data_IF_827280240478
#
_entry.id   IF_827280240478
#
_cell.length_a   1.000
_cell.length_b   1.000
_cell.length_c   1.000
_cell.angle_alpha   90.00
_cell.angle_beta   90.00
_cell.angle_gamma   90.00
#
_symmetry.space_group_name_H-M   'P 1'
#
loop_
_entity.id
_entity.type
_entity.pdbx_description
1 polymer ?
#
# COMPACT_ATOMS: atom_id res chain seq x y z
N UNK A 1 30.99 63.32 -16.37
CA UNK A 1 30.73 63.16 -17.91
C UNK A 1 30.58 61.72 -17.43
N UNK A 2 29.18 61.29 -17.46
CA UNK A 2 29.67 59.39 -17.57
C UNK A 2 30.34 59.29 -18.97
N UNK A 3 30.83 58.18 -18.72
CA UNK A 3 31.83 58.00 -20.03
C UNK A 3 30.77 56.69 -21.00
N UNK A 4 30.62 57.19 -21.99
CA UNK A 4 29.82 56.61 -23.07
C UNK A 4 29.66 55.09 -22.99
N UNK A 5 30.97 54.32 -22.95
CA UNK A 5 31.53 53.03 -22.70
C UNK A 5 30.38 52.35 -21.08
N UNK A 6 30.91 52.67 -20.10
CA UNK A 6 29.37 52.73 -18.54
C UNK A 6 28.33 52.60 -19.08
N UNK A 7 27.52 53.44 -19.58
CA UNK A 7 26.34 53.07 -19.80
C UNK A 7 25.58 52.25 -20.82
N UNK A 8 26.28 51.80 -21.65
CA UNK A 8 26.88 50.75 -22.70
C UNK A 8 26.65 49.40 -21.73
N UNK A 9 27.33 49.12 -20.73
CA UNK A 9 27.75 47.95 -20.23
C UNK A 9 26.57 47.82 -19.20
N UNK A 10 26.08 49.07 -18.75
CA UNK A 10 25.02 48.76 -17.58
C UNK A 10 23.43 48.59 -18.54
N UNK A 11 23.65 48.70 -19.66
CA UNK A 11 21.82 48.03 -20.06
C UNK A 11 22.57 46.68 -20.89
N UNK A 12 23.66 46.16 -21.03
CA UNK A 12 24.03 44.63 -21.19
C UNK A 12 23.65 44.22 -19.93
N UNK A 13 24.01 44.22 -18.87
CA UNK A 13 23.57 43.94 -17.67
C UNK A 13 22.31 44.01 -17.34
N UNK A 14 21.37 44.66 -17.22
CA UNK A 14 20.03 44.85 -16.70
C UNK A 14 19.68 44.27 -18.45
N UNK A 15 19.72 43.82 -19.68
CA UNK A 15 19.56 42.87 -20.65
C UNK A 15 19.79 41.63 -20.16
N UNK A 16 21.19 41.39 -19.96
CA UNK A 16 21.29 39.91 -19.38
C UNK A 16 20.46 39.50 -17.97
N UNK A 17 20.04 40.19 -17.11
CA UNK A 17 19.06 40.26 -16.10
C UNK A 17 18.01 39.58 -16.11
N UNK A 18 17.30 40.31 -17.33
CA UNK A 18 15.98 40.54 -17.69
C UNK A 18 16.11 39.43 -18.84
N UNK A 19 17.20 38.52 -19.47
CA UNK A 19 16.77 37.38 -20.53
C UNK A 19 16.99 36.32 -19.13
N UNK A 20 17.68 36.35 -18.24
CA UNK A 20 17.97 35.30 -17.07
C UNK A 20 16.86 35.38 -16.32
N UNK A 21 15.76 36.12 -16.10
CA UNK A 21 15.08 36.17 -15.43
C UNK A 21 13.66 35.44 -16.32
N UNK A 22 13.75 35.93 -17.74
CA UNK A 22 13.11 35.10 -18.37
C UNK A 22 12.95 33.72 -18.89
N UNK A 23 14.80 33.43 -18.91
CA UNK A 23 14.99 31.48 -19.26
C UNK A 23 14.18 30.68 -17.66
N UNK A 24 14.60 31.80 -16.45
CA UNK A 24 13.86 31.36 -15.24
C UNK A 24 12.77 30.63 -15.21
N UNK A 25 11.87 31.88 -15.72
CA UNK A 25 10.52 31.33 -16.13
C UNK A 25 9.97 30.22 -17.21
N UNK A 26 10.53 30.28 -18.33
CA UNK A 26 10.57 29.17 -18.91
C UNK A 26 11.00 27.73 -18.42
N UNK A 27 11.83 28.18 -17.69
CA UNK A 27 12.84 26.70 -17.41
C UNK A 27 11.91 26.02 -15.99
N UNK A 28 11.64 27.00 -15.02
CA UNK A 28 10.51 26.69 -14.12
C UNK A 28 9.38 26.42 -14.30
N UNK A 29 8.56 26.83 -15.74
CA UNK A 29 7.23 26.34 -16.22
C UNK A 29 7.67 24.62 -16.51
N UNK A 30 8.40 24.77 -17.38
CA UNK A 30 8.81 23.37 -17.85
C UNK A 30 9.06 21.95 -16.60
N UNK A 31 9.54 22.38 -15.54
CA UNK A 31 10.13 21.64 -14.75
C UNK A 31 8.47 21.53 -13.71
N UNK A 32 7.82 22.58 -13.54
CA UNK A 32 6.49 22.36 -13.00
C UNK A 32 5.55 22.07 -13.74
N UNK A 33 5.34 21.96 -15.23
CA UNK A 33 4.72 20.88 -15.56
C UNK A 33 4.78 19.32 -15.52
N UNK A 34 6.02 19.05 -16.27
CA UNK A 34 6.63 17.81 -16.11
C UNK A 34 6.57 16.82 -14.87
N UNK A 35 6.37 17.84 -13.37
CA UNK A 35 6.20 17.05 -12.36
C UNK A 35 4.97 17.04 -11.75
N UNK A 36 4.09 17.64 -12.42
CA UNK A 36 2.63 17.71 -12.32
C UNK A 36 2.02 15.82 -12.06
N UNK A 37 1.05 15.89 -11.28
CA UNK A 37 0.35 14.58 -11.42
C UNK A 37 -0.79 14.41 -11.86
N UNK A 38 -0.76 14.15 -13.53
CA UNK A 38 -1.94 14.11 -14.19
C UNK A 38 -3.16 13.89 -14.21
N UNK A 39 -3.23 12.53 -13.58
CA UNK A 39 -4.60 12.24 -12.67
C UNK A 39 -5.44 13.21 -11.37
N UNK A 40 -4.40 14.16 -10.87
CA UNK A 40 -5.03 15.12 -10.14
C UNK A 40 -5.39 15.74 -11.04
N UNK A 41 -5.09 16.87 -12.10
CA UNK A 41 -5.30 17.65 -12.99
C UNK A 41 -6.56 17.38 -13.88
N UNK A 42 -6.85 15.86 -14.00
CA UNK A 42 -8.12 15.63 -14.98
C UNK A 42 -9.26 15.42 -14.03
N UNK A 43 -9.06 14.78 -12.43
CA UNK A 43 -9.96 14.76 -11.81
C UNK A 43 -10.59 16.42 -11.61
N UNK A 44 -9.26 17.63 -10.88
CA UNK A 44 -9.85 18.62 -10.80
C UNK A 44 -10.78 19.72 -12.57
N UNK A 45 -9.99 18.98 -13.44
CA UNK A 45 -10.88 19.46 -14.55
C UNK A 45 -12.43 19.03 -14.89
N UNK A 46 -12.42 17.87 -14.55
CA UNK A 46 -13.98 16.85 -14.28
C UNK A 46 -14.78 17.80 -13.26
N UNK A 47 -14.06 17.86 -12.33
CA UNK A 47 -14.84 18.73 -11.41
C UNK A 47 -14.95 20.11 -11.55
N UNK A 48 -14.71 20.44 -12.93
CA UNK A 48 -15.28 21.77 -13.60
C UNK A 48 -14.15 23.08 -13.18
N UNK A 49 -13.11 23.09 -12.56
CA UNK A 49 -12.40 23.98 -12.44
C UNK A 49 -11.52 24.34 -13.82
N UNK A 50 -12.12 25.59 -14.00
CA UNK A 50 -11.78 26.29 -15.87
C UNK A 50 -9.75 26.53 -15.70
N UNK A 51 -9.63 26.51 -14.45
CA UNK A 51 -7.96 26.64 -14.13
C UNK A 51 -7.23 25.21 -14.91
N UNK A 52 -7.88 24.40 -14.57
CA UNK A 52 -7.23 22.76 -14.51
C UNK A 52 -8.00 22.59 -15.89
N UNK A 53 -8.78 22.53 -16.16
CA UNK A 53 -9.33 22.60 -17.52
C UNK A 53 -8.19 22.72 -18.55
N UNK A 54 -7.85 24.46 -18.47
CA UNK A 54 -6.93 24.84 -19.66
C UNK A 54 -5.24 24.30 -19.28
N UNK A 55 -4.88 24.06 -17.98
CA UNK A 55 -3.92 23.12 -17.96
C UNK A 55 -3.59 21.81 -18.50
N UNK A 56 -5.19 20.96 -18.41
CA UNK A 56 -5.35 19.91 -19.22
C UNK A 56 -5.00 19.90 -20.61
N UNK A 57 -5.22 21.09 -21.38
CA UNK A 57 -5.08 21.14 -22.82
C UNK A 57 -3.77 21.18 -23.20
N UNK A 58 -3.12 22.10 -22.34
CA UNK A 58 -1.58 21.84 -22.49
C UNK A 58 -0.80 20.64 -22.06
N UNK A 59 -1.05 19.85 -21.20
CA UNK A 59 -0.81 18.55 -20.82
C UNK A 59 -1.21 17.42 -21.83
N UNK A 60 -2.32 17.54 -22.43
CA UNK A 60 -2.69 16.63 -23.61
C UNK A 60 -2.03 16.92 -25.18
N UNK A 61 -1.02 17.78 -25.13
CA UNK A 61 -0.20 18.24 -26.19
C UNK A 61 1.33 18.34 -25.62
N UNK A 62 2.16 17.07 -24.72
CA UNK A 62 3.33 17.85 -24.23
C UNK A 62 4.25 17.62 -25.18
N UNK A 63 4.52 17.05 -26.74
CA UNK A 63 5.38 17.22 -27.67
C UNK A 63 5.08 19.24 -28.33
N UNK A 64 3.87 19.49 -28.29
CA UNK A 64 3.78 21.25 -28.40
C UNK A 64 4.44 22.37 -27.37
N UNK A 65 3.90 21.75 -26.15
CA UNK A 65 4.09 22.50 -25.16
C UNK A 65 5.73 22.69 -24.37
N UNK A 66 6.40 21.33 -24.88
CA UNK A 66 8.13 21.15 -24.69
C UNK A 66 8.52 22.00 -25.67
N UNK A 67 8.66 21.77 -27.43
CA UNK A 67 8.83 22.28 -28.10
C UNK A 67 8.78 23.89 -28.10
N UNK A 68 7.38 24.80 -27.64
CA UNK A 68 6.92 26.03 -27.06
C UNK A 68 8.51 26.42 -26.14
N UNK A 69 8.62 25.70 -25.38
CA UNK A 69 9.54 26.18 -23.99
C UNK A 69 10.90 26.37 -24.56
N UNK A 70 11.07 25.08 -25.28
CA UNK A 70 12.95 24.96 -25.56
C UNK A 70 13.16 25.63 -26.54
N UNK A 71 12.04 26.30 -27.46
CA UNK A 71 12.41 27.55 -28.31
C UNK A 71 12.71 28.88 -27.53
N UNK A 72 11.74 29.12 -27.26
CA UNK A 72 12.04 29.98 -26.15
C UNK A 72 12.85 30.30 -25.24
N UNK A 73 13.84 29.08 -24.48
CA UNK A 73 14.74 28.99 -23.47
C UNK A 73 16.61 29.20 -24.87
N UNK A 74 16.03 28.39 -25.99
CA UNK A 74 17.18 28.42 -26.77
C UNK A 74 17.57 29.83 -27.43
N UNK A 75 16.38 30.41 -27.60
CA UNK A 75 16.50 32.10 -28.08
C UNK A 75 16.92 32.82 -27.06
N UNK A 76 16.67 32.30 -25.74
CA UNK A 76 16.95 33.54 -24.78
C UNK A 76 18.60 33.04 -24.72
N UNK A 77 18.74 31.84 -24.40
CA UNK A 77 20.34 31.38 -24.33
C UNK A 77 20.78 32.28 -25.34
N UNK A 78 20.63 32.68 -26.94
CA UNK A 78 21.17 32.67 -27.81
C UNK A 78 21.38 34.27 -27.87
N UNK A 79 20.74 34.91 -27.70
CA UNK A 79 20.79 36.38 -27.34
C UNK A 79 21.40 36.79 -25.91
N UNK A 80 21.16 36.05 -24.70
CA UNK A 80 22.22 36.32 -23.99
C UNK A 80 23.98 35.99 -24.55
N UNK A 81 24.18 35.06 -24.79
CA UNK A 81 25.37 34.60 -25.55
C UNK A 81 26.06 35.55 -26.50
N UNK A 82 25.18 35.88 -27.53
CA UNK A 82 25.90 36.75 -28.87
C UNK A 82 25.52 38.03 -28.13
N UNK A 83 25.13 38.99 -26.96
CA UNK A 83 25.21 40.30 -26.79
C UNK A 83 26.00 40.75 -25.69
N UNK A 84 26.48 39.28 -24.54
CA UNK A 84 27.38 39.79 -23.96
C UNK A 84 28.62 39.43 -23.84
N UNK A 85 29.02 38.03 -24.22
CA UNK A 85 30.37 37.50 -24.03
C UNK A 85 31.09 38.18 -24.60
N UNK A 86 31.18 39.04 -25.88
CA UNK A 86 32.43 39.34 -26.60
C UNK A 86 32.44 41.10 -26.18
N UNK A 87 31.40 41.86 -25.34
CA UNK A 87 31.92 42.97 -24.75
C UNK A 87 32.71 42.73 -23.22
N UNK A 88 31.84 41.68 -22.25
CA UNK A 88 32.48 41.25 -21.55
C UNK A 88 34.46 40.63 -21.25
N UNK A 89 34.36 40.19 -22.22
CA UNK A 89 35.71 39.50 -22.96
C UNK A 89 36.82 40.91 -23.15
N UNK A 90 36.42 41.47 -24.02
CA UNK A 90 36.66 43.08 -24.06
C UNK A 90 37.27 43.31 -22.80
N UNK A 91 36.66 43.69 -21.39
CA UNK A 91 37.06 44.08 -20.57
C UNK A 91 37.70 43.53 -19.65
N UNK A 92 37.67 42.27 -19.86
CA UNK A 92 38.69 41.52 -19.11
C UNK A 92 39.89 41.48 -19.74
N UNK A 93 39.60 41.12 -21.20
CA UNK A 93 41.02 41.48 -21.95
C UNK A 93 42.26 42.45 -21.75
N UNK A 94 41.14 43.98 -21.28
CA UNK A 94 41.81 44.89 -20.74
C UNK A 94 42.81 44.91 -19.78
N UNK A 95 42.64 43.92 -18.98
CA UNK A 95 43.51 43.66 -17.67
C UNK A 95 44.56 42.77 -18.00
N UNK A 96 43.92 41.87 -18.91
CA UNK A 96 45.03 40.69 -19.33
C UNK A 96 45.38 40.87 -20.18
N UNK A 97 46.28 42.17 -20.96
CA UNK A 97 46.86 43.28 -22.08
C UNK A 97 46.76 42.87 -23.46
N UNK A 98 47.15 43.56 -24.04
CA UNK A 98 46.59 43.90 -25.24
C UNK A 98 46.79 42.65 -26.97
N UNK A 99 47.00 41.63 -26.18
CA UNK A 99 47.16 40.55 -27.12
C UNK A 99 46.38 39.67 -27.42
N UNK A 100 46.46 38.96 -28.85
CA UNK A 100 45.16 38.17 -29.87
C UNK A 100 44.79 36.98 -28.36
N UNK A 101 46.00 36.37 -27.90
CA UNK A 101 45.87 35.54 -26.58
C UNK A 101 44.96 35.77 -25.27
N UNK A 102 45.20 37.10 -25.09
CA UNK A 102 44.97 37.94 -23.98
C UNK A 102 43.32 37.90 -24.37
N UNK A 103 43.08 38.51 -25.47
CA UNK A 103 41.53 38.52 -26.40
C UNK A 103 40.52 36.94 -26.24
N UNK A 104 41.60 36.31 -26.79
CA UNK A 104 41.20 34.71 -26.65
C UNK A 104 40.38 33.86 -25.62
N UNK A 105 41.64 34.38 -24.48
CA UNK A 105 41.53 33.78 -23.27
C UNK A 105 40.09 34.42 -22.60
N UNK A 106 40.29 35.57 -22.25
CA UNK A 106 39.40 36.64 -21.52
C UNK A 106 37.98 36.56 -22.16
N UNK A 107 37.82 36.12 -23.64
CA UNK A 107 36.28 36.11 -23.85
C UNK A 107 36.04 34.51 -23.63
N UNK A 108 37.23 33.30 -23.72
CA UNK A 108 36.60 32.35 -23.43
C UNK A 108 36.42 32.15 -21.82
N UNK A 109 37.01 33.00 -20.70
CA UNK A 109 36.91 32.77 -19.57
C UNK A 109 34.88 34.16 -19.12
N UNK A 110 34.84 35.02 -19.93
CA UNK A 110 33.83 35.89 -20.07
C UNK A 110 32.43 34.71 -20.23
N UNK A 111 32.62 33.54 -20.88
CA UNK A 111 31.83 32.98 -21.89
C UNK A 111 31.47 31.96 -20.68
N UNK A 112 32.31 31.53 -19.91
CA UNK A 112 32.02 30.41 -19.04
C UNK A 112 31.43 31.11 -18.01
N UNK A 113 31.66 31.93 -17.90
CA UNK A 113 31.30 32.56 -16.24
C UNK A 113 29.76 32.99 -16.47
N UNK A 114 29.52 33.86 -17.54
CA UNK A 114 28.33 33.89 -18.40
C UNK A 114 27.29 33.06 -18.21
N UNK A 115 27.96 31.79 -18.60
CA UNK A 115 27.35 30.57 -18.66
C UNK A 115 27.08 30.02 -17.32
N UNK A 116 27.97 30.00 -16.31
CA UNK A 116 27.46 28.98 -15.20
C UNK A 116 26.45 30.18 -14.60
N UNK A 117 26.55 31.43 -14.35
CA UNK A 117 25.62 32.28 -13.87
C UNK A 117 24.04 32.25 -14.22
N UNK A 118 23.98 31.79 -15.98
CA UNK A 118 22.50 31.46 -16.23
C UNK A 118 22.14 29.83 -16.31
N UNK A 119 22.70 28.90 -16.46
CA UNK A 119 22.22 27.81 -15.70
C UNK A 119 22.09 28.11 -14.15
N UNK A 120 22.97 28.84 -13.47
CA UNK A 120 22.54 28.23 -11.89
C UNK A 120 21.47 29.53 -11.84
N UNK A 121 21.31 30.10 -12.29
CA UNK A 121 20.18 31.36 -12.10
C UNK A 121 19.27 31.21 -12.93
N UNK A 122 19.41 30.53 -14.53
CA UNK A 122 18.43 30.71 -15.23
C UNK A 122 17.53 29.76 -15.13
N UNK A 123 18.08 28.41 -14.75
CA UNK A 123 17.96 27.30 -15.10
C UNK A 123 17.94 26.32 -13.93
N UNK A 124 18.90 25.96 -13.37
CA UNK A 124 18.92 24.83 -12.11
C UNK A 124 17.92 25.90 -10.95
N UNK A 125 18.27 26.69 -10.71
CA UNK A 125 17.69 26.97 -9.27
C UNK A 125 16.07 27.31 -9.44
N UNK A 126 15.57 27.87 -10.50
CA UNK A 126 14.04 27.49 -10.86
C UNK A 126 13.23 26.38 -10.69
N UNK A 127 13.88 25.41 -11.37
CA UNK A 127 13.94 24.33 -11.44
C UNK A 127 13.45 23.51 -10.63
N UNK A 128 14.23 23.64 -9.14
CA UNK A 128 14.41 23.50 -7.59
C UNK A 128 13.29 24.11 -7.45
N UNK A 129 13.21 25.44 -7.50
CA UNK A 129 12.00 26.08 -6.96
C UNK A 129 10.48 25.96 -7.25
N UNK A 130 10.67 24.93 -8.82
CA UNK A 130 9.31 24.35 -9.34
C UNK A 130 9.03 23.15 -8.87
N UNK A 131 9.56 22.59 -8.40
CA UNK A 131 9.69 21.20 -7.54
C UNK A 131 8.42 21.01 -6.27
N UNK A 132 8.74 22.48 -5.64
CA UNK A 132 8.11 22.72 -4.52
C UNK A 132 6.50 23.29 -4.80
N UNK A 133 6.47 24.17 -5.48
CA UNK A 133 5.52 24.84 -6.32
C UNK A 133 4.74 24.64 -7.65
N UNK A 134 5.06 23.30 -8.07
CA UNK A 134 4.22 22.82 -9.22
C UNK A 134 2.88 23.22 -9.39
N UNK A 135 1.87 22.87 -8.96
CA UNK A 135 0.46 23.11 -8.83
C UNK A 135 0.35 24.66 -9.16
N UNK A 136 0.83 25.15 -8.35
CA UNK A 136 0.97 26.80 -8.43
C UNK A 136 1.26 27.34 -9.87
N UNK A 137 2.44 26.99 -10.12
CA UNK A 137 2.95 27.69 -10.95
C UNK A 137 2.66 27.18 -12.20
N UNK A 138 1.76 25.91 -12.53
CA UNK A 138 1.42 24.88 -13.72
C UNK A 138 0.15 26.17 -13.99
N UNK A 139 -0.26 26.00 -13.26
CA UNK A 139 -1.60 27.18 -13.39
C UNK A 139 -1.52 28.39 -13.99
N UNK A 140 -0.70 29.16 -13.58
CA UNK A 140 -0.49 30.74 -13.60
C UNK A 140 0.07 30.57 -14.86
N UNK A 141 1.09 29.40 -15.00
CA UNK A 141 1.92 29.80 -16.37
C UNK A 141 1.12 29.52 -17.82
N UNK A 142 0.42 28.27 -17.66
CA UNK A 142 -0.80 27.96 -18.68
C UNK A 142 -1.23 28.92 -19.57
N UNK A 143 -1.95 29.57 -19.21
CA UNK A 143 -2.04 30.99 -19.84
C UNK A 143 -1.37 31.56 -20.92
N UNK A 144 -0.32 31.73 -20.28
CA UNK A 144 1.07 32.33 -20.78
C UNK A 144 1.95 31.54 -22.26
N UNK A 145 1.83 30.19 -21.66
CA UNK A 145 2.14 29.31 -23.02
C UNK A 145 1.64 29.20 -24.08
N UNK A 146 0.58 28.80 -23.69
CA UNK A 146 -0.80 28.63 -24.77
C UNK A 146 -0.74 29.70 -25.96
N UNK A 147 -0.73 30.94 -25.24
CA UNK A 147 -0.44 32.55 -26.13
C UNK A 147 0.84 32.33 -27.04
N UNK A 148 1.74 31.74 -26.56
CA UNK A 148 3.52 31.86 -26.80
C UNK A 148 3.39 30.60 -27.84
N UNK A 149 2.83 29.43 -27.03
CA UNK A 149 2.82 28.38 -28.53
C UNK A 149 2.16 28.68 -29.80
N UNK A 150 0.98 29.91 -29.71
CA UNK A 150 0.14 30.32 -30.73
C UNK A 150 1.24 30.80 -31.70
N UNK A 151 1.82 32.14 -31.00
CA UNK A 151 2.66 32.88 -31.49
C UNK A 151 4.28 31.97 -32.32
N UNK A 152 4.74 31.30 -31.86
CA UNK A 152 6.13 29.93 -32.23
C UNK A 152 5.54 28.75 -32.98
N UNK A 153 4.19 28.74 -33.00
CA UNK A 153 3.84 27.51 -33.63
C UNK A 153 4.19 27.02 -35.10
N UNK A 154 4.87 27.94 -35.99
CA UNK A 154 5.20 27.39 -37.43
C UNK A 154 6.96 26.92 -36.77
N UNK A 155 7.62 27.49 -36.18
CA UNK A 155 8.42 27.17 -35.67
C UNK A 155 8.23 25.56 -34.66
N UNK A 156 7.59 25.56 -34.33
CA UNK A 156 7.14 24.19 -33.51
C UNK A 156 6.47 22.95 -33.97
N UNK A 157 5.90 23.73 -35.34
CA UNK A 157 5.60 22.61 -36.45
C UNK A 157 6.30 22.25 -37.20
N UNK A 158 7.70 22.96 -37.49
CA UNK A 158 8.86 22.51 -38.17
C UNK A 158 9.35 21.17 -37.18
N UNK A 159 10.13 21.69 -36.01
CA UNK A 159 10.41 20.62 -35.42
C UNK A 159 9.99 19.55 -35.29
N UNK A 160 8.46 19.24 -34.88
CA UNK A 160 7.35 18.09 -34.89
C UNK A 160 7.90 17.33 -36.11
N UNK A 161 7.68 17.99 -37.09
CA UNK A 161 8.05 17.37 -38.47
C UNK A 161 9.54 16.73 -38.71
N UNK A 162 10.43 17.33 -37.87
CA UNK A 162 12.03 16.40 -38.02
C UNK A 162 11.57 15.62 -36.88
N UNK A 163 11.35 15.71 -35.76
CA UNK A 163 10.91 14.49 -34.96
C UNK A 163 10.39 13.33 -35.18
N UNK A 164 9.03 13.57 -35.96
CA UNK A 164 7.99 12.98 -36.75
C UNK A 164 8.71 11.93 -38.18
N UNK A 165 9.67 12.18 -38.57
CA UNK A 165 10.13 12.03 -40.03
C UNK A 165 11.33 11.11 -39.26
N UNK A 166 12.14 11.35 -38.08
CA UNK A 166 13.07 10.49 -37.35
C UNK A 166 12.68 9.45 -36.84
N UNK A 167 11.37 9.42 -35.90
CA UNK A 167 10.30 8.17 -35.47
C UNK A 167 9.91 7.42 -36.23
N UNK A 168 9.74 7.51 -37.51
CA UNK A 168 9.34 6.69 -38.55
C UNK A 168 10.98 5.74 -39.17
N UNK A 169 11.72 6.36 -38.86
CA UNK A 169 13.34 5.35 -38.66
C UNK A 169 13.20 4.75 -37.72
N UNK A 170 12.85 4.82 -36.55
CA UNK A 170 12.81 3.58 -35.29
C UNK A 170 11.39 2.93 -34.76
N UNK A 171 11.74 2.26 -35.03
CA UNK A 171 10.39 0.69 -34.42
C UNK A 171 10.24 1.41 -33.11
N UNK A 172 9.89 2.42 -32.58
CA UNK A 172 9.12 2.80 -31.37
C UNK A 172 7.78 3.18 -31.50
N UNK A 173 6.86 3.18 -30.15
CA UNK A 173 5.67 3.97 -30.13
C UNK A 173 6.17 4.93 -28.89
N UNK A 174 5.83 6.11 -29.45
CA UNK A 174 6.20 7.34 -28.40
C UNK A 174 4.78 8.01 -27.67
N UNK A 175 4.08 7.21 -27.83
CA UNK A 175 2.62 8.29 -27.24
C UNK A 175 2.47 7.21 -25.67
N UNK A 176 3.23 7.82 -24.59
CA UNK A 176 2.98 7.73 -23.42
C UNK A 176 1.84 8.38 -22.12
N UNK A 177 0.87 8.40 -23.09
CA UNK A 177 -0.37 8.37 -22.60
C UNK A 177 -1.28 7.53 -21.77
N UNK A 178 -0.80 6.52 -22.22
CA UNK A 178 -1.78 5.57 -21.14
C UNK A 178 -0.99 3.98 -20.35
N UNK A 179 0.07 4.36 -19.99
CA UNK A 179 0.21 3.24 -19.57
C UNK A 179 -0.63 2.92 -18.60
N UNK A 180 -1.38 2.05 -18.27
CA UNK A 180 -2.63 1.48 -17.33
C UNK A 180 -1.57 0.95 -16.33
N UNK A 181 -1.99 0.93 -14.75
CA UNK A 181 -1.40 0.70 -13.88
C UNK A 181 -1.71 -0.96 -14.31
N UNK A 182 -0.38 -1.57 -13.69
CA UNK A 182 -0.83 -2.91 -13.71
C UNK A 182 -1.10 -3.64 -12.25
N UNK A 183 -1.79 -4.76 -11.81
CA UNK A 183 -1.80 -5.32 -10.89
C UNK A 183 -0.60 -5.14 -9.61
N UNK A 184 0.68 -5.57 -10.24
CA UNK A 184 1.66 -5.62 -9.33
C UNK A 184 1.99 -4.21 -9.19
N UNK A 185 2.17 -2.93 -9.97
CA UNK A 185 2.22 -1.92 -9.25
C UNK A 185 1.53 -1.15 -8.73
N UNK A 186 -0.02 -1.77 -8.49
CA UNK A 186 -1.05 -1.55 -7.23
C UNK A 186 -0.94 -1.91 -5.80
N UNK A 187 -0.13 -3.14 -6.02
CA UNK A 187 0.42 -3.70 -5.22
C UNK A 187 1.89 -3.63 -4.02
N UNK A 188 2.16 -3.13 -4.94
CA UNK A 188 3.74 -2.24 -4.63
C UNK A 188 3.46 -1.52 -3.98
N UNK A 189 2.58 -0.23 -4.64
CA UNK A 189 2.18 1.05 -4.33
C UNK A 189 1.48 0.77 -2.26
N UNK A 190 0.05 -0.04 -2.64
CA UNK A 190 -0.01 -0.56 -0.94
C UNK A 190 0.53 -0.97 -0.47
N UNK A 191 1.88 -1.60 -0.63
CA UNK A 191 2.95 -2.18 0.19
C UNK A 191 3.88 -0.79 0.60
N UNK A 192 4.04 0.04 -0.36
CA UNK A 192 4.74 0.93 0.20
C UNK A 192 4.19 2.16 1.07
N UNK A 193 2.68 2.22 0.84
CA UNK A 193 2.26 3.22 1.53
C UNK A 193 1.90 2.92 2.88
N UNK A 194 2.52 2.87 3.92
CA UNK A 194 2.61 2.56 5.31
C UNK A 194 2.54 4.25 6.36
N UNK A 195 2.95 5.01 5.42
CA UNK A 195 2.14 6.39 5.85
C UNK A 195 1.58 7.05 5.65
N UNK A 196 0.07 5.86 4.79
CA UNK A 196 -1.07 6.61 4.27
C UNK A 196 -2.07 5.57 4.82
N UNK A 197 -1.95 4.38 4.93
CA UNK A 197 -2.77 3.10 4.84
C UNK A 197 -2.35 2.44 6.36
N UNK A 198 -3.37 2.02 6.96
CA UNK A 198 -3.01 1.55 8.52
C UNK A 198 -2.44 -0.36 8.04
N UNK A 199 -1.87 -1.06 8.81
CA UNK A 199 -1.40 -2.43 8.72
C UNK A 199 -2.77 -2.82 8.51
N UNK A 200 -3.47 -3.25 9.07
CA UNK A 200 -4.90 -3.75 9.36
C UNK A 200 -5.32 -3.62 7.99
N UNK A 201 -5.32 -2.49 7.22
CA UNK A 201 -6.34 -1.88 5.95
C UNK A 201 -5.46 -2.89 4.52
N UNK A 202 -4.17 -2.80 5.02
CA UNK A 202 -2.96 -3.43 4.02
C UNK A 202 -3.65 -4.70 3.69
N UNK A 203 -3.23 -5.65 4.67
CA UNK A 203 -3.84 -6.75 4.93
C UNK A 203 -5.20 -7.06 4.21
N UNK A 204 -6.19 -6.62 4.28
CA UNK A 204 -7.58 -6.33 3.94
C UNK A 204 -7.43 -6.27 2.72
N UNK A 205 -6.51 -5.09 1.99
CA UNK A 205 -6.55 -4.87 0.45
C UNK A 205 -6.13 -6.40 -0.19
N UNK A 206 -4.45 -6.63 0.81
CA UNK A 206 -4.30 -7.70 0.18
C UNK A 206 -4.84 -9.06 -0.39
N UNK A 207 -6.01 -9.50 1.04
CA UNK A 207 -6.91 -10.77 1.14
C UNK A 207 -7.87 -10.35 -0.50
N UNK A 208 -8.39 -9.01 -0.34
CA UNK A 208 -9.09 -9.23 -1.77
C UNK A 208 -8.47 -9.07 -3.05
N UNK A 209 -7.26 -8.98 -2.79
CA UNK A 209 -6.44 -9.36 -4.31
C UNK A 209 -6.03 -10.80 -4.44
N UNK A 210 -6.01 -11.74 -3.39
CA UNK A 210 -5.85 -12.83 -3.24
C UNK A 210 -6.82 -13.85 -3.71
N UNK A 211 -8.38 -13.37 -3.84
CA UNK A 211 -9.50 -14.13 -4.01
C UNK A 211 -9.86 -14.65 -5.01
N UNK A 212 -8.92 -14.10 -6.13
CA UNK A 212 -9.34 -14.56 -7.96
C UNK A 212 -8.00 -15.74 -8.22
N UNK A 213 -7.25 -16.53 -7.24
CA UNK A 213 -6.43 -16.66 -7.46
C UNK A 213 -6.29 -18.24 -6.56
N UNK A 214 -6.97 -18.09 -5.44
CA UNK A 214 -7.49 -19.47 -4.48
C UNK A 214 -8.91 -19.91 -4.48
N UNK A 215 -8.40 -21.04 -4.89
CA UNK A 215 -9.56 -22.37 -5.14
C UNK A 215 -10.09 -22.47 -3.96
N UNK A 216 -11.75 -22.65 -3.98
CA UNK A 216 -12.55 -23.74 -2.85
C UNK A 216 -11.85 -24.83 -2.09
N UNK A 217 -11.12 -25.29 -2.36
CA UNK A 217 -10.69 -26.53 -1.68
C UNK A 217 -9.11 -26.27 -0.96
N UNK A 218 -8.81 -24.94 -1.18
CA UNK A 218 -7.59 -24.41 -0.29
C UNK A 218 -8.26 -23.83 1.10
N UNK A 219 -9.63 -23.45 1.08
CA UNK A 219 -10.00 -22.89 2.08
C UNK A 219 -11.34 -23.43 2.68
N UNK A 220 -11.44 -24.82 2.23
CA UNK A 220 -12.59 -25.83 2.70
C UNK A 220 -12.24 -26.36 4.30
N UNK A 221 -13.34 -26.74 5.07
CA UNK A 221 -13.04 -27.89 6.02
C UNK A 221 -13.45 -28.80 5.20
N UNK A 222 -12.26 -29.73 5.09
CA UNK A 222 -11.79 -31.44 4.78
C UNK A 222 -13.27 -32.19 5.28
N UNK A 223 -13.73 -33.07 4.32
CA UNK A 223 -14.79 -33.96 4.32
C UNK A 223 -14.73 -34.88 5.77
N UNK A 224 -12.82 -35.13 6.02
CA UNK A 224 -12.58 -35.89 7.06
C UNK A 224 -12.69 -35.09 8.62
N UNK A 225 -13.13 -33.83 8.41
CA UNK A 225 -12.85 -33.13 9.73
C UNK A 225 -14.29 -32.09 9.39
N UNK A 226 -15.05 -32.31 8.55
CA UNK A 226 -16.52 -32.02 8.64
C UNK A 226 -17.31 -32.62 9.82
N UNK A 227 -17.75 -31.92 10.88
CA UNK A 227 -19.07 -32.27 11.32
C UNK A 227 -20.47 -32.31 10.22
N UNK A 228 -21.15 -34.03 10.67
CA UNK A 228 -22.04 -34.09 9.34
C UNK A 228 -22.91 -35.32 10.61
N UNK A 229 -24.28 -35.10 9.94
CA UNK A 229 -25.34 -36.26 10.40
C UNK A 229 -25.61 -37.52 9.71
N UNK A 230 -25.61 -38.64 9.81
CA UNK A 230 -26.28 -39.93 9.12
C UNK A 230 -27.81 -39.58 9.38
N UNK A 231 -28.75 -39.56 8.55
CA UNK A 231 -29.70 -39.74 8.47
C UNK A 231 -30.55 -40.89 8.90
N UNK A 232 -29.80 -42.41 8.68
CA UNK A 232 -30.03 -43.39 9.24
C UNK A 232 -29.67 -43.80 10.99
N UNK A 233 -29.16 -42.90 11.06
CA UNK A 233 -28.91 -43.26 12.77
C UNK A 233 -30.35 -42.23 13.75
N UNK A 234 -30.41 -42.99 14.70
CA UNK A 234 -31.48 -42.40 15.74
C UNK A 234 -31.70 -41.30 16.06
N UNK A 235 -32.86 -40.62 15.96
CA UNK A 235 -33.41 -39.40 15.87
C UNK A 235 -32.96 -38.42 16.79
N UNK A 236 -33.15 -39.36 18.41
CA UNK A 236 -32.88 -39.00 19.72
C UNK A 236 -31.09 -38.14 19.75
N UNK A 237 -30.31 -39.64 18.72
CA UNK A 237 -28.94 -39.68 18.76
C UNK A 237 -28.32 -38.34 18.16
N UNK A 238 -29.14 -38.20 16.92
CA UNK A 238 -28.88 -36.75 15.70
C UNK A 238 -28.82 -36.03 16.48
N UNK A 239 -29.69 -35.62 17.34
CA UNK A 239 -30.62 -34.13 17.85
C UNK A 239 -29.60 -34.26 18.96
N UNK A 240 -29.25 -35.17 19.68
CA UNK A 240 -27.76 -34.78 20.98
C UNK A 240 -26.74 -34.71 20.36
N UNK A 241 -26.02 -35.14 19.06
CA UNK A 241 -25.28 -34.98 18.52
C UNK A 241 -25.25 -33.50 18.27
N UNK A 242 -26.23 -33.08 17.84
CA UNK A 242 -26.35 -31.44 16.51
C UNK A 242 -26.04 -30.24 18.22
N UNK A 243 -26.95 -30.28 19.09
CA UNK A 243 -26.73 -29.83 20.26
C UNK A 243 -25.87 -29.68 21.07
N UNK A 244 -24.97 -30.45 20.88
CA UNK A 244 -23.97 -30.93 21.69
C UNK A 244 -22.40 -29.73 20.85
N UNK A 245 -22.83 -29.30 19.18
CA UNK A 245 -21.88 -28.58 18.50
C UNK A 245 -22.57 -26.89 18.21
N UNK A 246 -22.31 -26.41 18.10
CA UNK A 246 -22.04 -24.87 18.52
C UNK A 246 -22.25 -24.22 17.00
N UNK A 247 -22.40 -25.71 15.91
CA UNK A 247 -22.49 -25.22 13.97
C UNK A 247 -24.11 -24.49 14.21
N UNK A 248 -24.05 -23.68 13.51
CA UNK A 248 -25.49 -23.28 13.08
C UNK A 248 -26.58 -24.11 11.95
N UNK A 249 -25.45 -24.82 10.89
CA UNK A 249 -25.59 -25.84 9.76
C UNK A 249 -24.71 -26.91 9.84
N UNK A 250 -25.51 -27.89 9.49
CA UNK A 250 -24.86 -29.19 9.75
C UNK A 250 -25.23 -30.22 8.31
N UNK A 251 -24.18 -30.47 7.69
CA UNK A 251 -24.86 -31.35 6.70
C UNK A 251 -25.10 -32.80 7.19
N UNK A 252 -25.97 -33.34 6.24
CA UNK A 252 -26.85 -34.52 6.83
C UNK A 252 -26.59 -35.56 5.35
N UNK A 253 -25.66 -36.71 5.39
CA UNK A 253 -25.52 -37.48 4.67
C UNK A 253 -26.70 -38.92 4.97
N UNK A 254 -26.66 -39.74 3.69
CA UNK A 254 -27.11 -40.79 3.50
C UNK A 254 -26.53 -42.15 3.65
N UNK A 255 -26.18 -42.75 4.92
CA UNK A 255 -25.43 -43.93 4.98
C UNK A 255 -23.23 -43.62 4.41
N UNK A 256 -23.08 -43.27 3.13
CA UNK A 256 -22.33 -42.86 2.63
C UNK A 256 -21.54 -41.43 3.39
N UNK A 257 -20.90 -40.47 3.92
CA UNK A 257 -20.48 -39.05 3.78
C UNK A 257 -20.16 -38.48 2.39
N UNK A 258 -20.22 -39.59 0.98
CA UNK A 258 -20.49 -38.60 0.21
C UNK A 258 -21.64 -38.44 -0.86
N UNK A 259 -22.61 -39.29 -0.10
CA UNK A 259 -23.94 -38.89 -0.13
C UNK A 259 -24.57 -37.37 0.83
N UNK A 260 -24.30 -36.47 0.25
CA UNK A 260 -24.65 -35.24 1.37
C UNK A 260 -26.36 -35.29 0.78
N UNK A 261 -27.32 -35.33 1.06
CA UNK A 261 -28.71 -35.08 0.97
C UNK A 261 -29.43 -33.97 1.66
N UNK A 262 -28.72 -33.48 2.05
CA UNK A 262 -28.99 -31.84 2.61
C UNK A 262 -28.36 -31.04 4.16
N UNK A 263 -28.58 -29.61 4.39
CA UNK A 263 -28.31 -28.75 5.13
C UNK A 263 -29.41 -28.75 6.59
N UNK A 264 -28.89 -28.96 7.56
CA UNK A 264 -30.26 -28.69 9.21
C UNK A 264 -29.78 -27.50 8.88
N UNK A 265 -30.70 -26.81 9.56
CA UNK A 265 -30.35 -25.15 10.24
C UNK A 265 -30.49 -25.63 11.96
N UNK A 266 -29.86 -25.38 12.89
CA UNK A 266 -29.87 -25.92 14.16
C UNK A 266 -31.14 -25.21 14.98
N UNK A 267 -30.97 -23.80 14.74
CA UNK A 267 -33.13 -22.95 14.58
C UNK A 267 -33.80 -23.70 13.54
N UNK A 268 -33.91 -24.51 12.61
CA UNK A 268 -35.05 -25.09 12.25
C UNK A 268 -35.47 -25.96 12.83
N UNK A 269 -34.34 -26.84 13.15
CA UNK A 269 -34.73 -27.79 14.41
C UNK A 269 -35.11 -28.06 15.69
N UNK A 270 -34.96 -27.15 16.16
CA UNK A 270 -35.19 -26.22 17.40
C UNK A 270 -36.76 -26.28 17.24
N UNK A 271 -36.88 -25.38 16.73
CA UNK A 271 -38.38 -24.90 15.92
C UNK A 271 -39.73 -26.38 15.73
N UNK A 272 -38.77 -27.23 14.82
CA UNK A 272 -39.57 -28.59 15.02
C UNK A 272 -39.83 -29.27 16.15
N UNK A 273 -39.13 -28.97 16.98
CA UNK A 273 -38.96 -29.62 18.42
C UNK A 273 -39.60 -29.12 19.16
N UNK A 274 -39.72 -27.68 19.10
CA UNK A 274 -40.79 -27.24 19.99
C UNK A 274 -42.56 -27.24 19.53
N UNK A 275 -42.37 -27.68 18.04
CA UNK A 275 -44.17 -27.29 17.99
C UNK A 275 -44.32 -29.05 17.47
N UNK A 276 -43.72 -29.72 17.35
CA UNK A 276 -43.67 -31.08 16.88
C UNK A 276 -43.31 -32.83 17.91
N UNK A 277 -42.58 -31.76 18.96
CA UNK A 277 -42.16 -32.77 19.90
C UNK A 277 -40.91 -33.21 19.02
N UNK A 278 -39.85 -33.21 19.78
CA UNK A 278 -38.23 -34.00 19.54
C UNK A 278 -38.31 -35.47 19.17
N UNK A 279 -39.54 -36.18 19.58
CA UNK A 279 -39.81 -37.31 19.57
C UNK A 279 -40.16 -38.11 17.71
N UNK A 280 -40.88 -36.55 17.51
CA UNK A 280 -41.63 -36.77 15.87
C UNK A 280 -41.24 -35.89 15.16
N UNK A 281 -40.00 -35.81 14.92
CA UNK A 281 -39.31 -34.91 13.56
C UNK A 281 -39.46 -35.49 12.71
N UNK A 282 -39.72 -34.75 11.45
CA UNK A 282 -39.79 -35.27 10.26
C UNK A 282 -38.52 -34.59 9.49
N UNK A 283 -37.45 -35.20 9.22
CA UNK A 283 -36.19 -34.86 8.98
C UNK A 283 -36.53 -34.43 7.71
N UNK A 284 -36.74 -34.63 6.52
CA UNK A 284 -37.31 -34.38 5.36
C UNK A 284 -38.04 -32.83 4.93
N UNK A 285 -38.95 -32.57 6.45
CA UNK A 285 -39.30 -30.75 5.89
C UNK A 285 -38.66 -29.92 6.48
N UNK A 286 -37.33 -30.31 7.54
CA UNK A 286 -36.68 -29.44 7.87
C UNK A 286 -35.27 -29.40 7.29
N UNK A 287 -34.64 -30.77 6.63
CA UNK A 287 -33.77 -30.11 5.76
C UNK A 287 -34.01 -29.32 4.41
N UNK A 288 -32.74 -28.36 4.46
CA UNK A 288 -32.78 -27.10 3.13
C UNK A 288 -31.52 -28.27 2.44
N UNK A 289 -32.10 -27.90 0.65
CA UNK A 289 -31.23 -28.12 -0.06
C UNK A 289 -29.73 -27.50 -0.33
N UNK A 290 -28.73 -28.39 -0.24
CA UNK A 290 -27.58 -27.94 -0.47
C UNK A 290 -26.91 -27.06 -1.64
N UNK A 291 -25.73 -26.22 -1.25
CA UNK A 291 -25.45 -25.78 -2.54
C UNK A 291 -23.94 -26.41 -3.04
N UNK A 292 -24.23 -27.18 -4.30
CA UNK A 292 -22.92 -28.08 -4.25
C UNK A 292 -22.48 -27.43 -5.61
N UNK A 293 -20.89 -27.13 -5.62
CA UNK A 293 -19.42 -26.54 -6.46
C UNK A 293 -18.52 -27.41 -6.54
N UNK A 294 -17.74 -27.64 -7.81
CA UNK A 294 -16.63 -28.19 -7.87
C UNK A 294 -15.87 -27.07 -6.98
N UNK A 295 -14.57 -28.75 -6.04
CA UNK A 295 -13.82 -27.98 -5.12
C UNK A 295 -12.42 -27.10 -5.93
N UNK A 296 -12.66 -26.79 -7.05
CA UNK A 296 -11.72 -26.46 -7.99
C UNK A 296 -12.66 -24.87 -8.40
N UNK A 297 -13.42 -24.56 -7.97
CA UNK A 297 -14.16 -23.33 -8.57
C UNK A 297 -13.37 -22.05 -7.48
N UNK A 298 -13.04 -21.13 -7.92
CA UNK A 298 -12.46 -19.96 -7.21
C UNK A 298 -13.18 -18.84 -6.01
N UNK A 299 -12.40 -18.60 -5.19
CA UNK A 299 -12.93 -18.18 -3.91
C UNK A 299 -14.03 -16.75 -3.92
N UNK A 300 -13.78 -15.80 -4.97
CA UNK A 300 -14.15 -15.08 -5.61
C UNK A 300 -15.89 -15.49 -6.64
N UNK A 301 -15.91 -16.48 -7.09
CA UNK A 301 -17.17 -16.61 -8.20
C UNK A 301 -17.87 -17.68 -7.03
N UNK A 302 -16.93 -18.53 -6.25
CA UNK A 302 -18.02 -18.98 -4.90
C UNK A 302 -18.57 -18.34 -4.00
N UNK A 303 -17.85 -17.05 -3.55
CA UNK A 303 -18.43 -16.12 -2.89
C UNK A 303 -19.66 -15.21 -3.60
N UNK A 304 -19.79 -15.22 -5.06
CA UNK A 304 -20.91 -14.51 -5.83
C UNK A 304 -21.78 -15.58 -5.83
N UNK A 305 -21.82 -16.57 -5.81
CA UNK A 305 -22.64 -17.47 -6.01
C UNK A 305 -23.43 -17.86 -4.32
N UNK A 306 -22.96 -18.02 -3.39
CA UNK A 306 -23.36 -17.83 -2.02
C UNK A 306 -24.31 -16.29 -1.50
N UNK A 307 -23.95 -15.58 -2.15
CA UNK A 307 -24.39 -14.63 -2.02
C UNK A 307 -25.58 -14.40 -3.34
N UNK A 308 -25.73 -14.56 -4.21
CA UNK A 308 -26.65 -15.01 -5.43
C UNK A 308 -27.68 -15.72 -4.66
N UNK A 309 -27.44 -16.48 -4.43
CA UNK A 309 -28.07 -18.07 -3.83
C UNK A 309 -28.59 -18.11 -2.53
N UNK A 310 -28.31 -16.92 -1.75
CA UNK A 310 -28.26 -16.28 -0.46
C UNK A 310 -27.98 -17.63 0.67
N UNK A 311 -27.02 -18.48 0.12
CA UNK A 311 -26.36 -19.58 1.04
C UNK A 311 -25.50 -19.13 1.84
N UNK A 312 -25.07 -19.71 2.62
CA UNK A 312 -23.90 -19.82 4.04
C UNK A 312 -23.53 -20.79 3.99
N UNK A 313 -23.40 -21.69 3.20
CA UNK A 313 -22.68 -23.02 2.87
C UNK A 313 -22.53 -23.56 1.59
N UNK A 314 -21.64 -24.24 1.01
CA UNK A 314 -21.41 -24.91 -0.19
C UNK A 314 -20.91 -26.32 0.15
N UNK A 315 -21.30 -27.13 -0.62
CA UNK A 315 -20.82 -28.82 -0.20
C UNK A 315 -19.81 -28.83 -1.51
N UNK A 316 -18.32 -28.90 -1.46
CA UNK A 316 -17.23 -28.91 -2.27
C UNK A 316 -17.60 -30.88 -3.00
N UNK A 317 -17.38 -30.81 -4.49
CA UNK A 317 -17.63 -31.75 -5.36
C UNK A 317 -15.70 -32.03 -5.77
N UNK A 318 -15.22 -33.57 -5.76
CA UNK A 318 -14.23 -33.97 -6.25
C UNK A 318 -14.65 -34.28 -7.80
N UNK A 319 -13.89 -34.72 -8.36
CA UNK A 319 -14.00 -35.01 -9.96
C UNK A 319 -14.90 -36.21 -10.09
N UNK A 320 -14.70 -37.02 -9.17
CA UNK A 320 -16.11 -38.33 -9.25
C UNK A 320 -17.50 -38.23 -8.43
N UNK A 321 -17.66 -36.73 -8.06
CA UNK A 321 -18.83 -36.17 -7.57
C UNK A 321 -18.71 -36.87 -6.19
N UNK A 322 -18.04 -37.22 -5.61
CA UNK A 322 -18.14 -37.17 -3.94
C UNK A 322 -17.69 -35.76 -2.95
N UNK A 323 -17.86 -35.72 -1.75
CA UNK A 323 -17.79 -34.88 -1.09
C UNK A 323 -16.20 -34.73 -1.03
N UNK A 324 -15.63 -33.79 -1.13
CA UNK A 324 -14.26 -32.98 -1.01
C UNK A 324 -14.57 -32.62 0.33
N UNK A 325 -15.51 -31.89 0.43
CA UNK A 325 -15.20 -30.80 1.80
C UNK A 325 -17.17 -29.91 1.87
N UNK A 326 -16.63 -28.76 2.42
CA UNK A 326 -17.23 -27.98 2.94
C UNK A 326 -16.75 -26.48 2.95
N UNK A 327 -17.51 -25.39 2.29
CA UNK A 327 -17.00 -23.72 3.04
C UNK A 327 -18.44 -22.86 3.25
N UNK A 328 -17.96 -22.33 4.35
CA UNK A 328 -19.49 -21.44 4.58
C UNK A 328 -18.82 -19.74 3.97
N UNK A 329 -19.43 -19.13 4.27
CA UNK A 329 -19.18 -17.57 3.93
C UNK A 329 -18.31 -16.86 4.78
N UNK A 330 -18.59 -17.21 6.06
CA UNK A 330 -17.19 -17.57 7.41
C UNK A 330 -16.00 -17.15 6.54
N UNK A 331 -15.59 -18.28 6.20
CA UNK A 331 -14.07 -19.26 5.73
C UNK A 331 -13.89 -17.78 4.35
N UNK A 332 -14.52 -17.71 3.82
CA UNK A 332 -14.25 -16.85 2.81
C UNK A 332 -13.85 -15.74 3.24
N UNK A 333 -14.73 -14.87 3.88
CA UNK A 333 -14.78 -13.83 4.57
C UNK A 333 -13.23 -13.13 5.31
N UNK A 334 -13.09 -14.52 5.73
CA UNK A 334 -11.80 -14.90 6.70
C UNK A 334 -10.35 -14.62 5.87
N UNK A 335 -10.35 -14.84 4.65
CA UNK A 335 -9.84 -14.27 3.16
C UNK A 335 -9.15 -13.04 3.38
N UNK A 336 -9.88 -11.93 4.06
CA UNK A 336 -9.99 -10.69 3.42
C UNK A 336 -9.71 -10.31 4.94
N UNK A 337 -10.26 -10.54 5.74
CA UNK A 337 -10.30 -9.87 7.01
C UNK A 337 -9.47 -10.26 8.20
N UNK A 338 -8.46 -11.61 7.55
CA UNK A 338 -8.05 -12.28 8.64
C UNK A 338 -8.80 -12.69 9.53
N UNK A 339 -8.08 -13.53 10.45
CA UNK A 339 -8.77 -14.59 11.42
C UNK A 339 -9.85 -13.68 12.70
N UNK A 340 -11.38 -14.16 12.27
CA UNK A 340 -12.15 -13.09 12.80
C UNK A 340 -12.74 -14.51 14.29
N UNK A 341 -11.81 -13.71 15.04
CA UNK A 341 -12.35 -14.53 16.61
C UNK A 341 -13.85 -14.46 16.86
N UNK A 342 -14.79 -15.68 16.81
CA UNK A 342 -16.00 -16.03 16.90
C UNK A 342 -16.02 -15.79 18.50
N UNK A 343 -17.25 -15.30 18.92
CA UNK A 343 -17.67 -15.18 19.80
C UNK A 343 -17.77 -16.63 21.15
N UNK A 344 -17.80 -17.50 20.35
CA UNK A 344 -18.04 -18.75 20.74
C UNK A 344 -16.33 -19.58 20.46
N UNK A 345 -15.59 -19.18 19.86
CA UNK A 345 -14.17 -19.45 20.08
C UNK A 345 -13.73 -19.62 21.30
N UNK A 346 -13.38 -20.62 22.12
CA UNK A 346 -12.74 -20.54 23.28
C UNK A 346 -11.40 -19.95 23.07
N UNK A 347 -11.91 -18.35 23.58
CA UNK A 347 -10.73 -17.56 23.19
C UNK A 347 -9.62 -18.35 23.49
N UNK A 348 -8.14 -18.15 22.85
CA UNK A 348 -6.99 -19.57 22.97
C UNK A 348 -6.46 -19.33 24.24
N UNK A 349 -7.13 -20.60 25.03
CA UNK A 349 -6.54 -20.51 26.71
C UNK A 349 -5.65 -19.45 26.71
N UNK A 350 -4.93 -18.31 27.34
CA UNK A 350 -3.60 -17.37 26.80
C UNK A 350 -2.53 -18.00 27.75
N UNK A 351 -3.05 -18.92 29.04
CA UNK A 351 -2.19 -19.50 29.94
C UNK A 351 -2.56 -20.74 30.09
N UNK A 352 -1.79 -21.92 29.78
CA UNK A 352 -1.59 -22.97 30.47
C UNK A 352 -0.49 -23.50 31.55
N UNK A 353 -0.97 -23.45 32.61
CA UNK A 353 0.01 -24.37 33.90
C UNK A 353 0.21 -25.79 33.13
N UNK A 354 1.29 -25.52 33.60
CA UNK A 354 2.02 -27.16 33.50
C UNK A 354 3.15 -27.45 34.68
N UNK A 355 2.95 -26.72 35.71
CA UNK A 355 3.35 -27.33 37.17
C UNK A 355 2.69 -26.26 38.10
N UNK A 356 3.31 -26.71 39.31
CA UNK A 356 2.78 -26.00 40.23
C UNK A 356 3.03 -24.30 40.70
N UNK A 357 4.58 -24.04 39.98
CA UNK A 357 4.42 -22.39 39.63
C UNK A 357 5.22 -22.44 38.29
N UNK A 358 4.80 -22.58 37.34
CA UNK A 358 5.17 -22.74 36.14
C UNK A 358 3.86 -22.84 35.23
N UNK A 359 3.88 -21.83 34.11
CA UNK A 359 2.83 -21.85 32.99
C UNK A 359 3.46 -21.65 31.69
N UNK A 360 2.45 -21.49 30.32
CA UNK A 360 3.14 -21.29 29.26
C UNK A 360 1.80 -20.48 28.82
N UNK A 361 2.44 -19.49 28.45
CA UNK A 361 1.82 -18.19 27.53
C UNK A 361 1.34 -17.77 26.22
N UNK A 362 0.43 -17.61 25.86
CA UNK A 362 0.39 -17.12 24.64
C UNK A 362 1.23 -15.74 24.55
N UNK A 363 2.41 -15.46 23.53
CA UNK A 363 2.83 -14.47 22.86
C UNK A 363 2.54 -12.78 22.79
N UNK A 364 0.86 -13.46 22.38
CA UNK A 364 0.30 -12.28 22.21
C UNK A 364 -0.12 -12.07 23.31
N UNK A 365 -0.68 -12.34 24.04
CA UNK A 365 -1.23 -12.27 25.62
C UNK A 365 -0.61 -10.89 25.70
N UNK A 366 -2.18 -10.03 26.44
CA UNK A 366 -1.64 -8.51 26.20
C UNK A 366 -1.08 -7.88 28.23
N UNK A 367 -0.28 -6.61 28.31
CA UNK A 367 0.16 -6.94 29.20
C UNK A 367 -0.87 -7.12 30.52
N UNK A 368 -1.80 -6.09 30.29
CA UNK A 368 -2.81 -5.59 31.08
C UNK A 368 -3.41 -6.90 31.37
N UNK A 369 -3.84 -8.10 30.32
CA UNK A 369 -4.72 -9.44 30.53
C UNK A 369 -3.29 -10.14 32.00
N UNK A 370 -2.12 -10.48 31.45
CA UNK A 370 -0.89 -10.74 32.25
C UNK A 370 -0.96 -10.11 33.41
N UNK A 371 -0.97 -9.31 33.75
CA UNK A 371 -0.72 -8.46 34.96
C UNK A 371 -1.87 -8.72 36.18
N UNK A 372 -3.55 -8.96 35.11
CA UNK A 372 -4.45 -9.20 36.07
C UNK A 372 -4.49 -10.74 36.05
N UNK A 373 -4.54 -11.51 35.24
CA UNK A 373 -4.34 -13.08 35.39
C UNK A 373 -2.54 -13.52 36.61
N UNK A 374 -1.85 -13.02 36.53
CA UNK A 374 -0.72 -13.06 37.91
C UNK A 374 -0.42 -12.08 38.47
N UNK A 375 -1.24 -11.25 38.82
CA UNK A 375 -1.66 -10.19 40.14
C UNK A 375 0.04 -9.36 40.34
N UNK A 376 0.40 -9.25 38.92
CA UNK A 376 1.76 -8.24 38.95
C UNK A 376 1.95 -6.53 37.98
N UNK A 377 2.40 -6.60 37.81
CA UNK A 377 2.96 -4.57 36.93
C UNK A 377 4.07 -4.96 36.47
N UNK A 378 3.64 -5.21 35.25
CA UNK A 378 4.66 -5.00 34.27
C UNK A 378 3.77 -4.08 33.14
N UNK A 379 4.74 -2.46 33.21
CA UNK A 379 4.26 -1.65 32.37
C UNK A 379 5.35 -1.33 30.75
N UNK A 380 5.04 -1.09 30.31
CA UNK A 380 6.12 -0.63 28.97
C UNK A 380 5.06 0.33 27.65
N UNK A 381 5.78 1.53 27.41
CA UNK A 381 5.04 2.63 26.85
C UNK A 381 5.47 2.01 24.88
N UNK A 382 6.62 1.00 24.56
CA UNK A 382 6.52 0.66 23.71
C UNK A 382 6.45 -0.58 23.17
N UNK A 383 5.33 -1.41 24.05
CA UNK A 383 5.23 -2.98 23.50
C UNK A 383 3.50 -3.13 24.47
N UNK A 384 2.77 -3.73 23.69
CA UNK A 384 1.78 -3.77 24.50
C UNK A 384 1.38 -5.42 25.07
N UNK A 385 2.33 -6.20 24.42
CA UNK A 385 2.08 -8.26 24.70
C UNK A 385 3.20 -8.27 25.19
N UNK A 386 2.81 -9.50 25.87
CA UNK A 386 4.10 -10.49 26.59
C UNK A 386 5.39 -11.10 25.97
N UNK A 387 5.22 -11.26 24.73
CA UNK A 387 6.29 -11.29 23.80
C UNK A 387 6.94 -10.64 23.65
N UNK A 388 6.78 -8.99 23.01
CA UNK A 388 6.88 -8.03 23.01
C UNK A 388 8.12 -7.54 24.55
N UNK A 389 7.04 -7.92 25.70
CA UNK A 389 7.70 -7.03 26.89
C UNK A 389 9.18 -7.98 26.91
N UNK A 390 8.87 -9.64 26.87
CA UNK A 390 10.06 -10.39 27.24
C UNK A 390 11.26 -10.24 25.70
N UNK A 391 11.22 -9.68 24.35
CA UNK A 391 11.87 -9.62 23.86
C UNK A 391 12.73 -7.92 24.08
N UNK A 392 12.10 -7.12 24.47
CA UNK A 392 12.52 -5.81 25.47
C UNK A 392 13.81 -6.14 26.08
N UNK A 393 13.53 -6.90 27.05
CA UNK A 393 13.94 -7.25 27.90
C UNK A 393 15.37 -8.18 27.74
N UNK A 394 15.09 -8.90 26.84
CA UNK A 394 16.45 -9.91 26.19
C UNK A 394 17.19 -8.92 25.67
N UNK A 395 16.46 -8.34 25.17
CA UNK A 395 17.29 -7.02 23.86
C UNK A 395 17.58 -7.98 22.32
N UNK A 396 17.24 -8.97 22.14
CA UNK A 396 17.45 -9.66 21.13
C UNK A 396 16.56 -10.94 20.85
N UNK A 397 16.72 -11.14 19.10
CA UNK A 397 15.34 -12.00 18.87
C UNK A 397 15.73 -13.17 18.45
N UNK A 398 15.50 -14.54 19.74
CA UNK A 398 16.45 -15.82 20.02
C UNK A 398 15.63 -16.34 18.77
N UNK A 399 17.01 -16.99 17.85
CA UNK A 399 16.92 -18.04 16.72
C UNK A 399 16.21 -19.52 17.45
N UNK A 400 17.43 -20.07 17.93
CA UNK A 400 17.10 -21.64 18.35
C UNK A 400 17.43 -21.47 20.13
N UNK A 401 17.86 -20.19 20.32
CA UNK A 401 18.57 -20.44 21.98
C UNK A 401 17.73 -20.47 23.39
N UNK A 402 17.96 -21.19 24.44
CA UNK A 402 16.32 -20.06 25.50
C UNK A 402 17.30 -19.28 26.04
N UNK A 403 16.38 -18.35 26.04
CA UNK A 403 16.99 -16.67 26.45
C UNK A 403 15.76 -17.15 27.70
N UNK A 404 16.45 -16.59 28.76
CA UNK A 404 15.80 -16.51 30.26
C UNK A 404 15.75 -14.83 30.22
N UNK A 405 14.92 -14.05 31.24
CA UNK A 405 14.59 -12.46 31.33
C UNK A 405 14.00 -12.67 32.71
N UNK A 406 14.63 -12.33 33.98
CA UNK A 406 14.34 -12.57 35.31
C UNK A 406 13.83 -11.14 35.79
N UNK A 407 12.77 -10.79 36.60
CA UNK A 407 11.86 -9.34 36.78
C UNK A 407 11.95 -9.89 38.58
N UNK A 408 11.21 -8.83 39.04
CA UNK A 408 10.16 -8.91 40.36
C UNK A 408 9.79 -7.69 39.75
N UNK A 409 7.87 -8.14 40.04
CA UNK A 409 7.15 -7.10 39.92
C UNK A 409 6.07 -7.87 41.43
N UNK A 410 5.50 -6.76 42.53
CA UNK A 410 4.19 -6.99 43.18
C UNK A 410 4.97 -8.19 44.25
N UNK A 411 6.32 -8.12 45.03
CA UNK A 411 6.65 -9.12 45.77
C UNK A 411 6.73 -10.65 45.09
N UNK A 412 6.71 -11.01 43.71
CA UNK A 412 7.01 -12.20 42.89
C UNK A 412 7.97 -11.82 41.88
N UNK A 413 8.79 -13.38 42.17
CA UNK A 413 10.12 -12.76 40.80
C UNK A 413 9.49 -13.84 39.83
N UNK A 414 9.45 -13.46 38.60
CA UNK A 414 9.09 -13.66 37.25
C UNK A 414 10.33 -14.42 36.74
N UNK A 415 10.56 -15.26 35.93
CA UNK A 415 11.30 -15.98 34.77
C UNK A 415 10.64 -16.17 33.70
N UNK A 416 11.18 -15.48 32.55
CA UNK A 416 10.24 -15.14 31.27
C UNK A 416 11.60 -15.92 30.53
N UNK A 417 10.72 -17.38 29.97
CA UNK A 417 11.48 -17.76 28.63
C UNK A 417 11.15 -18.30 27.40
N UNK A 418 11.86 -18.29 26.01
CA UNK A 418 10.89 -18.15 24.75
C UNK A 418 10.90 -19.77 25.12
N UNK A 419 9.44 -20.10 25.11
CA UNK A 419 9.50 -21.46 24.54
C UNK A 419 9.29 -22.17 23.30
N UNK A 420 8.23 -21.33 22.80
CA UNK A 420 8.60 -21.58 21.23
C UNK A 420 8.23 -19.86 20.06
N UNK A 421 9.23 -19.96 19.46
CA UNK A 421 9.66 -19.26 18.12
C UNK A 421 9.22 -19.77 16.77
N UNK A 422 8.41 -19.07 16.09
CA UNK A 422 7.97 -19.80 14.96
C UNK A 422 8.78 -18.28 13.53
N UNK A 423 9.52 -18.18 12.50
CA UNK A 423 9.80 -17.48 11.52
C UNK A 423 10.00 -15.95 12.60
N UNK A 424 10.95 -15.80 13.15
CA UNK A 424 11.91 -14.76 14.34
C UNK A 424 10.60 -14.46 15.53
N UNK A 425 9.35 -15.13 15.47
CA UNK A 425 8.51 -14.63 16.18
C UNK A 425 8.36 -15.44 17.50
N UNK A 426 8.46 -14.62 18.95
CA UNK A 426 8.23 -15.74 19.74
C UNK A 426 6.54 -15.78 19.92
N UNK A 427 6.17 -17.27 19.64
CA UNK A 427 4.73 -17.53 19.81
C UNK A 427 4.18 -17.99 21.09
N UNK A 428 5.58 -18.40 22.20
CA UNK A 428 4.61 -19.17 23.36
C UNK A 428 5.89 -18.37 24.29
N UNK A 429 5.68 -18.02 25.64
CA UNK A 429 6.45 -17.82 26.60
C UNK A 429 6.66 -18.39 27.94
N UNK A 430 7.24 -19.15 28.07
CA UNK A 430 7.07 -20.43 29.48
C UNK A 430 7.53 -18.86 30.82
N UNK A 431 6.91 -18.97 31.52
CA UNK A 431 6.47 -17.95 32.91
C UNK A 431 6.56 -18.79 34.06
N UNK A 432 7.96 -18.84 34.90
CA UNK A 432 8.09 -19.10 36.18
C UNK A 432 7.86 -18.14 37.40
N UNK A 433 6.85 -18.40 37.95
CA UNK A 433 6.48 -17.25 39.16
C UNK A 433 6.98 -18.19 40.63
N UNK A 434 7.98 -16.72 41.32
CA UNK A 434 7.94 -17.50 42.63
C UNK A 434 7.48 -16.43 43.64
N UNK A 435 6.73 -16.44 44.92
CA UNK A 435 6.51 -15.28 46.02
C UNK A 435 8.10 -15.45 46.61
N UNK A 436 7.98 -14.08 46.78
CA UNK A 436 9.89 -13.49 47.49
C UNK A 436 8.86 -12.90 48.76
N UNK A 437 9.43 -13.29 49.62
CA UNK A 437 9.06 -12.80 51.26
C UNK A 437 10.09 -11.63 50.82
N UNK A 438 9.69 -10.63 51.00
CA UNK A 438 10.49 -9.38 52.00
C UNK A 438 10.79 -9.55 52.97
N UNK A 439 12.03 -9.98 53.68
CA UNK A 439 12.18 -9.53 54.92
C UNK A 439 12.60 -8.38 55.03
N UNK A 440 11.52 -8.01 56.46
CA UNK A 440 11.06 -6.61 56.68
C UNK A 440 12.68 -5.94 57.70
N UNK A 441 13.85 -5.39 57.10
CA UNK A 441 14.10 -5.09 58.11
C UNK A 441 13.79 -4.11 58.92
N UNK A 442 13.49 -4.75 60.41
CA UNK A 442 13.00 -4.17 61.50
C UNK A 442 14.44 -2.97 61.81
N UNK A 443 14.02 -1.76 61.98
CA UNK A 443 14.48 -0.45 62.40
C UNK A 443 15.36 -0.99 63.50
#
# INVERSE_FOLDING_TARGET
MEDPSSQNLLLQFVLLFILTVLNAFFSATEMAMVSLNRARVEQKAEEGDRRYIRLLKVLENPNHFLSTIQVGITLITILSGASLADTLGREIASWLGNGETAYAVASFLSLAFLTYISIVFGELYPKRIALNLKDALAIRTAPVIIGLGKLVSPFVWLLSASTNLLSRLTPMTFDDADEKMTRDEIEYMLTNSEETLDADEIEMLQGIFSLDELMAREVMVPRTDAFMVDIQDDSQAIIQSILKQNYSRIPVYDGDKDNVIGIIHTKSLLKAGFVDGFDNIVWKRILQDPLFVPETIFVDDLLKELRNTQRQMAILLDEYGGMAGLVTLEDLLEEIVGEIDDETDKAAIDVHQIGEDTYIVQGTMTLNDFNDYFDVELASDDVDTIAGYYLTGVGTIPTTEKLSYELVSQNKQLILTNDKVKNGRVTKVKVQITEVEIEEETE
#
